data_IF_164627028860
#
_entry.id   IF_164627028860
#
_cell.length_a   1.000
_cell.length_b   1.000
_cell.length_c   1.000
_cell.angle_alpha   90.00
_cell.angle_beta   90.00
_cell.angle_gamma   90.00
#
_symmetry.space_group_name_H-M   'P 1'
#
loop_
_entity.id
_entity.type
_entity.pdbx_description
1 polymer ?
#
# COMPACT_ATOMS: atom_id res chain seq x y z
N UNK A 1 0.79 2.52 22.32
CA UNK A 1 0.82 3.65 22.52
C UNK A 1 0.13 4.97 22.52
N UNK A 2 0.08 5.16 20.52
CA UNK A 2 -0.99 6.33 20.27
C UNK A 2 -2.18 6.26 19.89
N UNK A 3 -2.47 4.51 19.99
CA UNK A 3 -4.18 4.60 20.08
C UNK A 3 -4.67 4.51 21.64
N UNK A 4 -3.68 4.08 22.40
CA UNK A 4 -4.41 3.81 23.71
C UNK A 4 -3.93 5.08 24.49
N UNK A 5 -3.82 6.40 23.68
CA UNK A 5 -4.03 7.38 24.17
C UNK A 5 -4.74 8.60 23.60
N UNK A 6 -5.66 8.02 22.16
CA UNK A 6 -6.72 8.56 21.55
C UNK A 6 -6.19 8.82 20.43
N UNK A 7 -4.80 9.18 19.86
CA UNK A 7 -4.27 10.13 19.09
C UNK A 7 -4.36 8.69 17.53
N UNK A 8 -5.13 9.20 16.35
CA UNK A 8 -5.33 8.63 15.30
C UNK A 8 -3.90 8.70 14.50
N UNK A 9 -3.15 7.85 14.07
CA UNK A 9 -2.19 8.23 13.07
C UNK A 9 -2.37 7.45 11.83
N UNK A 10 -2.46 8.54 10.52
CA UNK A 10 -2.70 8.65 8.83
C UNK A 10 -1.12 8.49 8.16
N UNK A 11 -1.34 7.92 7.35
CA UNK A 11 -0.40 8.02 5.90
C UNK A 11 -0.85 7.85 4.58
N UNK A 12 -0.41 8.17 3.62
CA UNK A 12 -0.32 7.98 2.71
C UNK A 12 -0.29 6.97 1.59
N UNK A 13 -1.21 5.19 1.64
CA UNK A 13 -0.73 4.64 1.12
C UNK A 13 -0.79 4.15 0.06
N UNK A 14 -1.22 5.28 -0.86
CA UNK A 14 -1.60 5.47 -2.46
C UNK A 14 -1.49 6.60 -3.26
N UNK A 15 -0.67 7.42 -2.70
CA UNK A 15 0.41 8.37 -3.35
C UNK A 15 1.30 8.33 -4.23
N UNK A 16 2.12 7.25 -4.17
CA UNK A 16 2.79 7.03 -5.04
C UNK A 16 2.74 5.61 -5.84
N UNK A 17 1.64 5.58 -6.39
CA UNK A 17 0.88 4.72 -7.37
C UNK A 17 1.72 4.14 -8.70
N UNK A 18 1.29 5.90 -8.93
CA UNK A 18 1.80 6.14 -10.48
C UNK A 18 3.64 6.12 -10.64
N UNK A 19 4.37 7.02 -9.52
CA UNK A 19 5.94 6.39 -9.61
C UNK A 19 6.39 5.15 -9.49
N UNK A 20 5.83 4.19 -9.22
CA UNK A 20 6.24 2.65 -8.84
C UNK A 20 5.73 2.18 -10.56
N UNK A 21 4.44 2.52 -10.82
CA UNK A 21 4.14 2.14 -12.15
C UNK A 21 5.10 2.43 -13.58
N UNK A 22 6.08 3.63 -12.98
CA UNK A 22 6.62 4.30 -14.13
C UNK A 22 7.42 3.24 -13.98
N UNK A 23 8.30 3.47 -13.02
CA UNK A 23 9.82 2.52 -12.10
C UNK A 23 9.74 0.63 -13.03
N UNK A 24 8.10 0.34 -12.83
CA UNK A 24 8.48 -1.55 -13.20
C UNK A 24 8.52 -1.30 -15.22
N UNK A 25 7.60 -0.03 -15.45
CA UNK A 25 7.75 -0.25 -17.45
C UNK A 25 9.08 0.33 -17.31
N UNK A 26 9.62 1.12 -17.00
CA UNK A 26 11.08 1.06 -17.59
C UNK A 26 11.65 -0.12 -17.28
N UNK A 27 12.16 -0.68 -15.92
CA UNK A 27 12.31 -1.97 -16.04
C UNK A 27 12.42 -3.08 -16.91
N UNK A 28 10.72 -3.00 -17.04
CA UNK A 28 10.60 -4.56 -18.32
C UNK A 28 11.74 -3.97 -19.19
N UNK A 29 11.50 -2.77 -20.16
CA UNK A 29 11.64 -2.19 -21.31
C UNK A 29 13.72 -2.56 -21.12
N UNK A 30 14.16 -2.51 -19.95
CA UNK A 30 15.43 -2.71 -20.07
C UNK A 30 16.31 -3.47 -19.34
N UNK A 31 14.98 -4.57 -19.15
CA UNK A 31 15.81 -6.22 -18.68
C UNK A 31 15.26 -6.57 -20.24
N UNK A 32 14.46 -6.67 -20.67
CA UNK A 32 14.13 -7.15 -21.80
C UNK A 32 15.12 -7.07 -22.76
N UNK A 33 15.59 -5.93 -22.91
CA UNK A 33 16.66 -5.68 -23.71
C UNK A 33 18.05 -5.51 -23.10
N UNK A 34 18.13 -6.64 -21.91
CA UNK A 34 19.46 -6.83 -21.09
C UNK A 34 20.46 -5.86 -20.85
N UNK A 35 19.96 -4.06 -20.73
CA UNK A 35 20.21 -3.26 -20.70
C UNK A 35 21.48 -3.56 -19.31
N UNK A 36 21.05 -3.31 -18.12
CA UNK A 36 21.73 -3.22 -17.15
C UNK A 36 23.27 -4.42 -17.41
N UNK A 37 23.32 -5.10 -17.82
CA UNK A 37 24.39 -5.81 -18.00
C UNK A 37 25.56 -5.26 -19.01
N UNK A 38 24.69 -5.00 -20.60
CA UNK A 38 25.29 -4.47 -20.91
C UNK A 38 26.00 -2.82 -20.28
N UNK A 39 25.36 -1.93 -19.37
CA UNK A 39 25.69 -0.76 -19.07
C UNK A 39 26.80 -1.09 -18.32
N UNK A 40 26.91 -2.06 -16.91
CA UNK A 40 28.11 -2.49 -16.48
C UNK A 40 29.18 -2.76 -17.09
N UNK A 41 28.93 -3.76 -18.29
CA UNK A 41 30.03 -4.07 -19.21
C UNK A 41 30.70 -2.83 -19.92
N UNK A 42 30.05 -1.66 -19.90
CA UNK A 42 31.03 -0.92 -20.93
C UNK A 42 31.35 0.40 -20.03
N UNK A 43 30.98 0.61 -18.48
CA UNK A 43 31.27 1.39 -17.53
C UNK A 43 32.39 0.82 -17.42
N UNK A 44 32.70 -0.60 -17.78
CA UNK A 44 34.20 -1.08 -17.13
C UNK A 44 35.02 -1.55 -18.21
N UNK A 45 34.39 -0.63 -19.77
CA UNK A 45 35.35 -0.61 -20.90
C UNK A 45 35.40 -1.93 -21.73
N UNK A 46 34.01 -2.67 -21.49
CA UNK A 46 33.86 -3.90 -22.69
C UNK A 46 32.54 -3.00 -23.35
N UNK A 47 32.62 -4.22 -24.45
CA UNK A 47 31.45 -3.56 -25.72
C UNK A 47 30.87 -4.64 -25.74
N UNK A 48 29.55 -5.17 -25.61
CA UNK A 48 28.79 -6.16 -25.77
C UNK A 48 27.38 -5.66 -27.11
N UNK A 49 28.11 -5.21 -28.16
CA UNK A 49 27.10 -4.95 -29.25
C UNK A 49 26.27 -6.44 -29.57
N UNK A 50 25.13 -7.40 -29.44
CA UNK A 50 24.21 -8.35 -30.26
C UNK A 50 23.49 -8.07 -29.91
N UNK A 51 22.16 -8.66 -30.69
CA UNK A 51 20.75 -9.16 -30.51
C UNK A 51 20.68 -10.04 -29.87
N UNK A 52 21.21 -11.17 -29.85
CA UNK A 52 20.98 -12.36 -28.94
C UNK A 52 20.22 -12.10 -27.73
N UNK A 53 19.24 -12.91 -27.33
CA UNK A 53 18.23 -12.77 -26.06
C UNK A 53 17.93 -11.26 -25.41
N UNK A 54 18.12 -10.17 -26.78
CA UNK A 54 17.32 -8.68 -26.72
C UNK A 54 16.05 -8.62 -27.47
N UNK A 55 15.22 -7.87 -26.65
CA UNK A 55 13.74 -8.52 -27.20
C UNK A 55 12.77 -6.96 -27.21
N UNK A 56 11.61 -6.77 -28.15
CA UNK A 56 11.02 -5.47 -27.67
C UNK A 56 9.63 -6.18 -27.21
N UNK A 57 9.19 -4.94 -25.97
CA UNK A 57 7.91 -5.42 -24.85
C UNK A 57 6.73 -5.65 -25.68
N UNK A 58 6.64 -5.59 -27.01
CA UNK A 58 5.95 -5.01 -27.75
C UNK A 58 5.47 -6.98 -28.23
N UNK A 59 3.77 -7.25 -27.72
CA UNK A 59 3.50 -8.61 -28.28
C UNK A 59 4.10 -9.74 -26.93
N UNK A 60 4.79 -9.07 -25.82
CA UNK A 60 5.16 -10.26 -24.80
C UNK A 60 4.01 -9.92 -23.55
N UNK A 61 3.70 -10.83 -22.93
CA UNK A 61 3.40 -11.26 -21.83
C UNK A 61 3.70 -10.73 -20.35
N UNK A 62 2.83 -9.68 -20.21
CA UNK A 62 3.43 -9.64 -18.42
C UNK A 62 2.22 -9.65 -17.68
N UNK A 63 2.67 -10.59 -16.89
CA UNK A 63 1.79 -11.33 -15.29
C UNK A 63 2.20 -10.80 -14.56
N UNK A 64 1.10 -10.09 -13.65
CA UNK A 64 0.71 -9.05 -12.81
C UNK A 64 0.40 -10.26 -11.86
N UNK A 65 1.05 -9.96 -10.71
CA UNK A 65 0.44 -10.72 -9.06
C UNK A 65 0.18 -9.42 -7.99
N UNK A 66 -1.15 -9.32 -7.94
CA UNK A 66 -1.94 -8.47 -7.30
C UNK A 66 -1.90 -7.42 -8.22
N UNK A 67 -3.61 -7.37 -8.70
CA UNK A 67 -4.27 -6.49 -9.36
C UNK A 67 -4.84 -5.51 -8.62
N UNK A 68 -4.47 -4.77 -7.48
CA UNK A 68 -4.63 -3.77 -6.71
C UNK A 68 -4.33 -2.05 -7.46
N UNK A 69 -4.43 -1.34 -6.85
CA UNK A 69 -3.83 0.07 -7.43
C UNK A 69 -2.65 0.28 -8.50
N UNK A 70 -1.32 -0.01 -7.79
CA UNK A 70 -0.40 -0.28 -8.65
C UNK A 70 -0.47 -0.99 -10.01
N UNK A 71 -0.81 -2.75 -9.33
CA UNK A 71 -0.88 -3.33 -10.92
C UNK A 71 -1.76 -3.13 -11.74
N UNK A 72 -2.85 -2.51 -11.55
CA UNK A 72 -3.56 -2.06 -12.62
C UNK A 72 -3.31 -0.81 -13.16
N UNK A 73 -2.72 0.07 -12.84
CA UNK A 73 -1.70 0.86 -13.52
C UNK A 73 -0.76 0.72 -14.23
N UNK A 74 0.14 -0.19 -14.11
CA UNK A 74 1.37 -0.95 -14.38
C UNK A 74 0.67 -1.69 -15.78
N UNK A 75 -0.36 -2.39 -15.35
CA UNK A 75 -1.08 -3.31 -16.51
C UNK A 75 -1.28 -2.02 -17.88
N UNK A 76 -2.00 -0.98 -17.74
CA UNK A 76 -2.74 -0.10 -18.35
C UNK A 76 -1.41 0.75 -19.52
N UNK A 77 0.01 0.49 -18.74
CA UNK A 77 1.10 1.32 -19.24
C UNK A 77 1.36 0.42 -20.10
N UNK A 78 1.35 -0.91 -19.69
CA UNK A 78 2.12 -1.86 -20.72
C UNK A 78 1.01 -2.35 -21.62
N UNK A 79 -0.22 -2.16 -21.33
CA UNK A 79 -1.27 -2.48 -22.66
C UNK A 79 -0.66 -1.09 -23.96
N UNK A 80 -0.76 0.10 -23.41
CA UNK A 80 0.06 1.43 -24.16
C UNK A 80 1.15 0.94 -24.79
N UNK A 81 2.20 -0.18 -24.36
CA UNK A 81 3.22 -0.34 -25.01
C UNK A 81 3.06 -1.65 -25.86
N UNK A 82 1.79 -2.09 -25.86
CA UNK A 82 1.37 -3.23 -26.79
C UNK A 82 1.86 -4.39 -26.44
N UNK A 83 1.98 -4.53 -24.83
CA UNK A 83 1.89 -5.99 -24.31
C UNK A 83 0.93 -6.58 -23.77
N UNK A 84 0.49 -8.08 -23.56
CA UNK A 84 -0.39 -8.28 -23.41
C UNK A 84 0.05 -9.15 -21.60
N UNK A 85 -1.41 -8.23 -21.21
CA UNK A 85 -1.28 -8.24 -19.70
C UNK A 85 -2.31 -9.56 -19.11
N UNK A 86 -1.74 -10.41 -18.21
CA UNK A 86 -2.63 -11.46 -17.54
C UNK A 86 -2.04 -11.28 -15.72
N UNK A 87 -3.13 -11.40 -15.00
CA UNK A 87 -3.06 -11.18 -13.43
C UNK A 87 -3.73 -12.39 -12.77
N UNK A 88 -3.18 -12.62 -11.86
CA UNK A 88 -4.00 -13.53 -10.54
C UNK A 88 -3.53 -12.44 -9.35
N UNK A 89 -4.88 -12.22 -8.43
CA UNK A 89 -5.13 -11.79 -7.30
C UNK A 89 -6.02 -12.27 -6.42
N UNK A 90 -5.61 -12.42 -5.14
CA UNK A 90 -6.88 -13.43 -4.54
C UNK A 90 -8.33 -12.84 -4.31
N UNK A 91 -8.89 -11.88 -4.66
CA UNK A 91 -10.47 -11.16 -4.73
C UNK A 91 -10.33 -11.05 -6.41
N UNK A 92 -11.38 -11.53 -6.30
CA UNK A 92 -12.16 -11.18 -7.90
C UNK A 92 -11.94 -9.49 -8.27
N UNK A 93 -11.61 -8.96 -9.08
CA UNK A 93 -11.12 -7.79 -9.45
C UNK A 93 -12.04 -7.49 -11.21
N UNK A 94 -12.33 -6.06 -10.77
CA UNK A 94 -13.13 -5.62 -12.20
C UNK A 94 -11.68 -5.57 -13.51
N UNK A 95 -12.12 -6.50 -14.33
CA UNK A 95 -10.31 -6.19 -15.61
C UNK A 95 -11.05 -4.38 -16.05
N UNK A 96 -9.40 -4.00 -16.26
CA UNK A 96 -9.25 -2.45 -17.04
C UNK A 96 -8.83 -3.02 -18.23
N UNK A 97 -9.12 -2.19 -19.03
CA UNK A 97 -8.51 -2.55 -20.53
C UNK A 97 -8.83 -4.07 -21.47
N UNK A 98 -7.41 -4.55 -21.80
CA UNK A 98 -7.78 -6.03 -21.84
C UNK A 98 -6.93 -7.34 -21.44
N UNK A 99 -6.90 -6.32 -20.33
CA UNK A 99 -6.01 -7.25 -19.22
C UNK A 99 -7.31 -8.65 -18.42
N UNK A 100 -6.41 -9.61 -18.48
CA UNK A 100 -7.26 -10.92 -18.50
C UNK A 100 -6.68 -11.80 -17.08
N UNK A 101 -7.72 -11.84 -16.07
CA UNK A 101 -7.26 -12.60 -15.25
C UNK A 101 -7.26 -14.22 -15.26
N UNK A 102 -6.24 -14.74 -14.61
CA UNK A 102 -5.76 -16.01 -14.37
C UNK A 102 -6.23 -16.71 -13.19
N UNK A 103 -6.60 -18.13 -13.51
CA UNK A 103 -7.41 -18.91 -11.87
C UNK A 103 -6.27 -18.57 -11.03
N UNK A 104 -4.96 -18.55 -10.98
CA UNK A 104 -3.99 -19.18 -10.02
C UNK A 104 -2.82 -18.81 -10.26
N UNK A 105 -1.94 -18.37 -9.40
CA UNK A 105 -0.52 -18.18 -9.48
C UNK A 105 0.65 -18.33 -10.57
N UNK A 106 0.31 -19.72 -10.18
CA UNK A 106 1.18 -20.76 -10.98
C UNK A 106 0.94 -20.55 -12.65
N UNK A 107 -0.52 -20.36 -12.91
CA UNK A 107 -0.51 -20.26 -14.50
C UNK A 107 0.18 -18.75 -14.99
N UNK A 108 0.12 -17.32 -14.34
CA UNK A 108 0.49 -16.51 -14.40
C UNK A 108 2.29 -16.73 -14.74
N UNK A 109 2.51 -17.09 -13.97
CA UNK A 109 4.09 -17.39 -14.09
C UNK A 109 4.40 -18.20 -15.06
N UNK A 110 3.76 -19.22 -15.53
CA UNK A 110 4.05 -20.39 -16.81
C UNK A 110 3.78 -19.56 -18.14
N UNK A 111 3.16 -18.67 -18.63
CA UNK A 111 2.32 -17.86 -19.33
C UNK A 111 3.22 -16.29 -19.35
N UNK A 112 4.20 -15.53 -18.11
CA UNK A 112 4.70 -14.74 -18.62
C UNK A 112 6.12 -14.37 -18.91
N UNK A 113 6.43 -13.43 -20.12
CA UNK A 113 7.47 -13.33 -20.41
C UNK A 113 8.26 -12.70 -19.42
N UNK A 114 7.70 -11.56 -17.89
CA UNK A 114 7.87 -10.42 -17.48
C UNK A 114 7.13 -10.73 -16.43
N UNK A 115 7.46 -10.83 -15.07
CA UNK A 115 6.45 -11.27 -13.86
C UNK A 115 6.68 -9.99 -12.76
N UNK A 116 5.45 -9.31 -12.87
CA UNK A 116 5.91 -8.22 -11.34
C UNK A 116 4.85 -8.16 -10.49
N UNK A 117 5.10 -7.82 -9.21
CA UNK A 117 4.95 -8.21 -8.08
C UNK A 117 4.15 -7.08 -7.13
N UNK A 118 2.99 -6.74 -7.04
CA UNK A 118 2.04 -5.35 -6.38
C UNK A 118 1.52 -6.23 -5.12
N UNK A 119 1.99 -6.83 -4.47
CA UNK A 119 0.91 -7.54 -3.02
C UNK A 119 1.25 -6.78 -1.77
N UNK A 120 0.66 -7.22 -0.70
CA UNK A 120 1.04 -6.09 0.33
C UNK A 120 1.49 -7.38 1.11
N UNK A 121 2.53 -6.77 2.51
CA UNK A 121 2.96 -7.83 3.32
C UNK A 121 2.09 -8.32 4.15
N UNK A 122 1.69 -10.06 3.97
CA UNK A 122 0.88 -10.68 4.60
C UNK A 122 1.28 -12.21 4.90
N UNK A 123 1.24 -12.81 5.93
CA UNK A 123 1.21 -14.10 6.18
C UNK A 123 1.34 -15.34 4.68
N UNK A 124 0.44 -14.97 4.35
CA UNK A 124 -0.04 -15.71 2.65
C UNK A 124 0.79 -15.06 1.46
N UNK A 125 1.83 -13.64 1.57
CA UNK A 125 2.56 -13.27 0.36
C UNK A 125 4.00 -13.16 1.05
N UNK A 126 4.38 -13.71 2.28
CA UNK A 126 5.71 -14.40 2.77
C UNK A 126 6.55 -15.10 1.97
N UNK A 127 7.42 -14.83 1.12
CA UNK A 127 8.34 -15.74 0.42
C UNK A 127 7.16 -16.80 -0.70
N UNK A 128 6.37 -16.17 -1.00
CA UNK A 128 5.26 -16.55 -2.26
C UNK A 128 6.27 -16.88 -3.35
N UNK A 129 7.02 -16.25 -3.65
CA UNK A 129 8.04 -16.95 -4.76
C UNK A 129 9.64 -17.11 -4.62
N UNK A 130 9.20 -18.38 -3.79
CA UNK A 130 10.18 -19.30 -3.40
C UNK A 130 10.93 -19.94 -4.39
N UNK A 131 11.39 -20.98 -4.78
CA UNK A 131 12.50 -21.82 -5.59
C UNK A 131 11.09 -22.91 -7.05
N UNK A 132 10.16 -23.26 -5.90
CA UNK A 132 9.01 -23.89 -6.69
C UNK A 132 7.99 -22.65 -7.77
N UNK A 133 8.52 -21.45 -7.29
CA UNK A 133 6.88 -20.68 -8.65
C UNK A 133 8.48 -19.88 -9.32
N UNK A 134 9.95 -19.49 -9.33
CA UNK A 134 10.63 -19.14 -9.74
C UNK A 134 10.93 -20.43 -11.27
N UNK A 135 10.95 -21.67 -10.74
CA UNK A 135 10.79 -23.10 -11.41
C UNK A 135 9.62 -23.50 -12.16
N UNK A 136 8.64 -23.01 -12.28
CA UNK A 136 7.41 -22.25 -13.52
C UNK A 136 7.64 -21.38 -14.41
N UNK A 137 8.04 -20.39 -13.89
CA UNK A 137 8.30 -19.19 -15.11
C UNK A 137 9.39 -19.89 -16.43
N UNK A 138 8.53 -19.00 -17.14
CA UNK A 138 9.18 -19.21 -18.33
C UNK A 138 10.93 -19.20 -18.59
N UNK A 139 11.43 -20.14 -19.22
CA UNK A 139 12.99 -20.00 -19.73
C UNK A 139 13.73 -18.70 -20.35
N UNK A 140 13.72 -17.74 -19.46
CA UNK A 140 14.86 -16.39 -20.04
C UNK A 140 13.60 -15.24 -19.61
N UNK A 141 12.84 -15.71 -18.50
CA UNK A 141 11.75 -14.53 -18.10
C UNK A 141 12.32 -13.58 -16.73
N UNK A 142 11.63 -12.42 -16.51
CA UNK A 142 12.07 -11.31 -15.86
C UNK A 142 11.08 -11.34 -14.96
N UNK A 143 11.80 -11.11 -13.38
CA UNK A 143 11.20 -11.02 -12.06
C UNK A 143 11.29 -9.93 -11.45
N UNK A 144 10.07 -8.88 -11.31
CA UNK A 144 10.01 -7.78 -10.89
C UNK A 144 9.78 -7.33 -9.43
N UNK A 145 10.32 -7.25 -8.56
CA UNK A 145 9.78 -7.13 -7.75
C UNK A 145 9.95 -5.51 -6.45
N UNK A 146 8.73 -4.52 -6.86
CA UNK A 146 8.78 -3.57 -6.41
C UNK A 146 7.74 -2.79 -5.46
N UNK A 147 7.30 -4.25 -4.49
CA UNK A 147 6.02 -4.29 -3.36
C UNK A 147 6.13 -4.61 -1.77
N UNK A 148 7.40 -5.56 -1.51
CA UNK A 148 7.49 -6.16 -0.35
C UNK A 148 8.98 -7.10 -0.15
N UNK A 149 9.53 -6.45 0.62
CA UNK A 149 10.94 -7.31 0.90
C UNK A 149 10.84 -8.66 0.91
N UNK A 150 9.61 -9.00 1.82
CA UNK A 150 9.87 -10.24 2.14
C UNK A 150 8.84 -11.49 0.84
N UNK A 151 8.55 -10.81 -0.05
CA UNK A 151 7.55 -11.30 -1.03
C UNK A 151 8.42 -12.68 -1.72
N UNK A 152 9.94 -12.59 -1.74
CA UNK A 152 10.46 -13.04 -2.87
C UNK A 152 11.89 -14.28 -1.75
N UNK A 153 12.11 -15.24 -1.94
CA UNK A 153 13.11 -15.67 -1.35
C UNK A 153 14.24 -15.21 -2.05
N UNK A 154 15.05 -14.45 -1.71
CA UNK A 154 16.28 -14.15 -2.20
C UNK A 154 17.31 -15.17 -2.98
N UNK A 155 17.59 -15.87 -1.88
CA UNK A 155 18.43 -17.13 -1.92
C UNK A 155 18.27 -17.90 -3.04
N UNK A 156 16.65 -18.33 -3.26
CA UNK A 156 16.12 -19.15 -4.86
C UNK A 156 16.15 -18.20 -5.86
N UNK A 157 16.09 -16.94 -5.54
CA UNK A 157 16.49 -15.81 -6.71
C UNK A 157 17.74 -15.81 -7.06
N UNK A 158 18.57 -16.01 -5.96
CA UNK A 158 20.05 -15.74 -6.77
C UNK A 158 20.00 -17.48 -7.32
N UNK A 159 20.04 -18.19 -7.02
CA UNK A 159 20.34 -19.83 -7.45
C UNK A 159 19.17 -19.73 -8.86
N UNK A 160 18.82 -19.18 -9.03
CA UNK A 160 17.48 -19.17 -10.52
C UNK A 160 18.69 -18.51 -11.56
N UNK A 161 18.81 -17.49 -11.10
CA UNK A 161 19.46 -16.44 -11.65
C UNK A 161 20.99 -16.78 -12.00
N UNK A 162 21.86 -17.96 -11.46
CA UNK A 162 23.23 -18.56 -11.77
C UNK A 162 22.80 -19.50 -12.58
N UNK A 163 21.91 -20.19 -12.51
CA UNK A 163 21.38 -21.27 -13.20
C UNK A 163 20.80 -20.57 -14.57
N UNK A 164 20.72 -19.26 -14.74
CA UNK A 164 20.63 -18.73 -16.33
C UNK A 164 19.15 -19.10 -16.74
N UNK A 165 18.16 -19.25 -15.70
CA UNK A 165 16.72 -19.93 -15.80
C UNK A 165 16.19 -18.26 -16.32
N UNK A 166 16.33 -17.90 -15.34
CA UNK A 166 15.64 -16.19 -15.65
C UNK A 166 16.83 -15.30 -16.59
N UNK A 167 16.36 -14.47 -17.17
CA UNK A 167 17.26 -13.43 -17.64
C UNK A 167 18.02 -12.36 -16.89
N UNK A 168 16.61 -12.23 -15.99
CA UNK A 168 17.46 -10.88 -15.40
C UNK A 168 16.15 -10.63 -14.03
N UNK A 169 16.57 -9.89 -13.58
CA UNK A 169 15.57 -9.37 -12.31
C UNK A 169 15.57 -7.82 -12.06
N UNK A 170 14.71 -7.20 -10.99
CA UNK A 170 14.88 -5.98 -10.95
C UNK A 170 14.29 -5.74 -9.55
N UNK A 171 14.67 -5.63 -8.68
CA UNK A 171 14.45 -5.42 -6.73
C UNK A 171 14.40 -4.32 -6.28
N UNK A 172 13.54 -3.71 -5.73
CA UNK A 172 13.79 -2.42 -5.14
C UNK A 172 13.49 -2.58 -3.19
N UNK A 173 12.89 -3.92 -3.39
CA UNK A 173 12.80 -4.12 -1.59
C UNK A 173 13.20 -5.27 -1.31
N UNK A 174 14.01 -5.27 0.37
CA UNK A 174 14.85 -6.41 0.27
C UNK A 174 13.79 -6.87 1.54
N UNK A 175 14.30 -8.23 2.15
CA UNK A 175 14.09 -8.80 3.62
C UNK A 175 15.19 -7.67 4.49
N UNK A 176 15.65 -7.47 4.49
CA UNK A 176 16.82 -6.43 5.19
C UNK A 176 17.07 -5.31 4.74
N UNK A 177 17.00 -4.00 5.09
CA UNK A 177 17.68 -2.91 4.47
C UNK A 177 18.54 -1.88 5.04
N UNK A 178 19.13 -1.44 4.90
CA UNK A 178 20.05 -0.11 5.69
C UNK A 178 18.76 0.46 6.40
N UNK A 179 19.45 1.03 7.58
CA UNK A 179 18.54 1.92 8.41
C UNK A 179 18.59 3.46 7.85
N UNK A 180 20.27 3.46 7.47
CA UNK A 180 20.50 4.82 6.92
C UNK A 180 21.44 4.67 5.64
N UNK A 181 21.83 5.94 4.70
CA UNK A 181 22.23 6.22 3.60
C UNK A 181 23.86 5.07 3.65
N UNK A 182 24.40 5.61 4.96
CA UNK A 182 25.81 5.77 5.16
C UNK A 182 25.91 3.98 5.21
N UNK A 183 24.92 3.02 5.52
CA UNK A 183 25.02 1.70 5.88
C UNK A 183 24.95 0.83 4.73
N UNK A 184 26.47 -0.27 4.68
CA UNK A 184 26.52 -0.88 3.68
C UNK A 184 25.49 -2.05 3.41
N UNK A 185 24.54 -1.84 2.20
CA UNK A 185 23.49 -2.56 1.87
C UNK A 185 24.24 -3.95 1.04
N UNK A 186 23.50 -5.32 1.95
CA UNK A 186 24.28 -6.35 1.67
C UNK A 186 22.96 -7.21 0.78
N UNK A 187 23.17 -7.76 -0.42
CA UNK A 187 22.55 -8.93 -0.94
C UNK A 187 23.58 -9.88 -1.94
N UNK A 188 23.00 -10.47 -1.70
CA UNK A 188 23.82 -11.71 -2.74
C UNK A 188 23.76 -11.35 -4.38
N UNK A 189 22.33 -10.45 -4.54
CA UNK A 189 22.08 -9.77 -5.95
C UNK A 189 22.96 -8.98 -6.75
N UNK A 190 23.91 -8.24 -5.65
CA UNK A 190 24.99 -7.78 -5.86
C UNK A 190 25.94 -8.07 -7.14
N UNK A 191 26.12 -9.19 -6.83
CA UNK A 191 27.17 -10.16 -8.08
C UNK A 191 26.49 -10.44 -9.25
N UNK A 192 25.12 -9.62 -9.68
CA UNK A 192 24.39 -10.19 -10.51
C UNK A 192 24.21 -8.78 -11.60
N UNK A 193 25.52 -8.41 -12.85
CA UNK A 193 25.03 -7.02 -13.72
C UNK A 193 23.80 -7.51 -14.52
N UNK A 194 23.34 -8.26 -14.34
CA UNK A 194 21.87 -8.59 -15.24
C UNK A 194 20.01 -8.21 -14.39
N UNK A 195 20.95 -7.63 -13.05
CA UNK A 195 20.03 -7.51 -12.18
C UNK A 195 19.75 -5.72 -12.15
N UNK A 196 18.91 -4.92 -11.47
CA UNK A 196 18.54 -3.69 -10.92
C UNK A 196 18.34 -3.57 -9.93
N UNK A 197 19.13 -3.26 -9.00
CA UNK A 197 18.80 -2.89 -7.23
C UNK A 197 18.61 -1.32 -7.08
N UNK A 198 17.71 -1.30 -6.95
CA UNK A 198 17.09 -0.18 -6.29
C UNK A 198 17.05 0.31 -5.02
N UNK A 199 17.21 1.27 -4.31
CA UNK A 199 16.86 1.54 -2.79
C UNK A 199 15.93 1.62 -2.29
N UNK A 200 14.45 0.86 -2.66
CA UNK A 200 13.61 1.33 -2.11
C UNK A 200 12.94 2.76 -2.34
N UNK A 201 13.15 2.79 -4.04
CA UNK A 201 12.98 4.43 -4.08
C UNK A 201 11.80 4.23 -5.24
N UNK A 202 11.07 3.26 -5.51
CA UNK A 202 10.12 3.03 -6.16
C UNK A 202 9.03 3.97 -5.90
N UNK A 203 8.57 4.40 -5.13
CA UNK A 203 7.69 5.69 -4.61
C UNK A 203 8.17 7.45 -4.56
N UNK A 204 9.75 7.36 -4.69
CA UNK A 204 10.66 8.26 -4.10
C UNK A 204 10.67 9.06 -5.30
N UNK A 205 9.54 9.79 -5.60
CA UNK A 205 9.54 10.96 -6.75
C UNK A 205 9.04 12.43 -5.97
N UNK A 206 9.22 13.70 -6.31
CA UNK A 206 8.65 14.87 -6.00
C UNK A 206 7.55 14.74 -6.31
N UNK A 207 6.97 14.42 -7.47
CA UNK A 207 5.24 14.21 -7.36
C UNK A 207 4.58 12.95 -6.38
N UNK A 208 5.28 12.10 -5.97
CA UNK A 208 4.33 11.55 -4.68
C UNK A 208 4.74 12.45 -3.85
N UNK A 209 5.70 12.84 -3.08
CA UNK A 209 6.02 13.88 -2.34
C UNK A 209 4.92 14.51 -1.98
N UNK A 210 4.61 15.44 -3.13
CA UNK A 210 3.57 16.20 -3.41
C UNK A 210 2.16 15.87 -3.24
N UNK A 211 1.74 14.34 -3.19
CA UNK A 211 0.65 13.90 -3.48
C UNK A 211 0.42 13.49 -2.13
N UNK A 212 1.69 13.00 -1.05
CA UNK A 212 1.66 12.72 0.02
C UNK A 212 1.46 13.80 1.09
N UNK A 213 1.86 14.78 0.36
CA UNK A 213 1.72 15.62 1.31
C UNK A 213 0.40 16.56 1.41
N UNK A 214 -0.38 16.38 -0.16
CA UNK A 214 -2.27 17.03 0.12
C UNK A 214 -2.91 15.68 0.99
N UNK A 215 -2.23 14.28 0.57
CA UNK A 215 -3.22 13.73 1.24
C UNK A 215 -3.60 13.46 2.67
N UNK A 216 -2.01 13.22 3.46
CA UNK A 216 -2.18 13.71 4.56
C UNK A 216 -2.49 14.77 5.25
N UNK A 217 -2.41 16.07 4.74
CA UNK A 217 -3.01 17.43 5.36
C UNK A 217 -4.04 17.15 5.29
N UNK A 218 -5.42 16.72 4.14
CA UNK A 218 -6.38 16.60 3.56
C UNK A 218 -7.25 15.61 4.69
N UNK A 219 -6.20 14.28 5.40
CA UNK A 219 -6.56 13.29 6.25
C UNK A 219 -6.24 14.37 7.61
N UNK A 220 -5.84 14.65 7.95
CA UNK A 220 -5.35 15.36 9.33
C UNK A 220 -6.55 16.40 9.39
N UNK A 221 -6.75 17.40 8.16
CA UNK A 221 -8.08 18.59 8.04
C UNK A 221 -9.61 17.64 8.49
N UNK A 222 -9.59 16.55 7.75
CA UNK A 222 -10.71 15.69 7.59
C UNK A 222 -11.25 15.42 9.32
N UNK A 223 -10.18 15.11 9.84
CA UNK A 223 -10.49 14.61 11.08
C UNK A 223 -10.52 15.39 12.32
N UNK A 224 -9.72 16.75 12.04
CA UNK A 224 -9.91 18.10 13.08
C UNK A 224 -10.91 18.68 12.73
N UNK A 225 -12.17 18.56 11.47
CA UNK A 225 -12.91 19.53 11.44
C UNK A 225 -14.09 18.80 11.68
N UNK A 226 -14.21 17.41 11.24
CA UNK A 226 -15.32 16.76 11.48
C UNK A 226 -15.21 15.25 11.87
N UNK A 227 -14.11 14.84 12.56
CA UNK A 227 -13.31 13.70 13.24
C UNK A 227 -13.71 12.31 12.23
N UNK A 228 -13.74 12.75 11.31
CA UNK A 228 -13.40 11.39 10.18
C UNK A 228 -12.12 11.12 10.56
N UNK A 229 -12.17 9.14 10.52
CA UNK A 229 -10.99 8.58 10.88
C UNK A 229 -10.74 7.65 10.03
N UNK A 230 -11.64 7.99 8.93
CA UNK A 230 -11.02 6.84 7.09
C UNK A 230 -9.72 6.58 7.22
N UNK A 231 -9.32 5.29 7.20
CA UNK A 231 -8.04 4.99 6.25
C UNK A 231 -6.96 5.60 7.31
N UNK A 232 -6.94 5.71 8.95
CA UNK A 232 -6.36 5.58 9.96
C UNK A 232 -5.91 4.43 10.40
N UNK A 233 -4.41 4.41 10.34
CA UNK A 233 -3.64 2.67 10.34
C UNK A 233 -4.41 1.95 12.04
N UNK A 234 -3.93 3.12 12.89
CA UNK A 234 -4.34 2.53 14.48
C UNK A 234 -5.59 2.72 14.88
N UNK A 235 -7.03 3.35 14.25
CA UNK A 235 -8.09 3.79 14.71
C UNK A 235 -9.61 3.21 14.15
N UNK A 236 -10.55 2.57 15.00
CA UNK A 236 -11.10 2.59 14.55
C UNK A 236 -12.00 3.41 13.03
N UNK A 237 -12.88 2.76 12.13
CA UNK A 237 -12.63 3.70 11.09
C UNK A 237 -13.75 4.29 11.13
N UNK A 238 -14.20 5.78 11.78
CA UNK A 238 -15.52 6.34 11.53
C UNK A 238 -16.01 7.54 10.71
N UNK A 239 -16.60 7.59 9.57
CA UNK A 239 -16.67 8.82 9.22
C UNK A 239 -18.39 9.01 8.93
N UNK A 240 -19.01 10.39 10.02
CA UNK A 240 -20.67 10.36 9.99
C UNK A 240 -20.35 12.09 8.91
N UNK A 241 -21.17 11.60 7.65
CA UNK A 241 -21.94 12.63 6.91
C UNK A 241 -22.13 14.04 8.08
N UNK A 242 -22.02 14.93 7.85
CA UNK A 242 -22.40 16.01 8.52
C UNK A 242 -23.86 16.70 8.17
N UNK A 243 -24.40 17.18 9.56
CA UNK A 243 -25.69 17.38 9.30
C UNK A 243 -25.57 19.25 10.20
N UNK A 244 -25.73 20.12 9.05
CA UNK A 244 -25.70 21.27 9.15
C UNK A 244 -26.29 21.99 10.13
N UNK A 245 -26.03 22.84 10.90
CA UNK A 245 -26.73 23.55 11.98
C UNK A 245 -27.50 22.31 13.44
N UNK A 246 -25.96 21.28 13.46
CA UNK A 246 -25.85 20.28 14.58
C UNK A 246 -24.69 20.83 15.04
N UNK A 247 -24.48 20.33 16.41
CA UNK A 247 -22.94 20.30 16.96
C UNK A 247 -22.62 18.99 17.06
N UNK A 248 -20.97 19.16 16.85
CA UNK A 248 -20.51 17.83 16.44
C UNK A 248 -19.78 17.37 18.00
N UNK A 249 -19.42 16.09 18.37
CA UNK A 249 -18.57 15.57 19.33
C UNK A 249 -18.39 14.39 19.10
N UNK A 250 -16.68 14.22 20.18
CA UNK A 250 -16.56 12.59 19.37
C UNK A 250 -15.84 12.39 20.73
N UNK A 251 -16.32 11.27 21.06
CA UNK A 251 -15.52 10.54 22.17
C UNK A 251 -14.83 8.69 22.31
N UNK A 252 -13.54 9.25 22.75
CA UNK A 252 -13.08 7.65 22.75
C UNK A 252 -13.04 7.29 23.66
N UNK A 253 -13.37 6.21 23.56
CA UNK A 253 -12.94 5.40 24.97
C UNK A 253 -12.46 4.21 24.66
N UNK A 254 -12.28 3.24 26.22
CA UNK A 254 -11.70 1.59 26.32
C UNK A 254 -13.14 1.00 26.04
N UNK A 255 -12.45 0.13 25.38
CA UNK A 255 -13.75 -0.57 24.65
C UNK A 255 -14.16 -1.73 25.96
N UNK A 256 -15.09 -1.22 26.60
CA UNK A 256 -15.74 -1.41 28.33
C UNK A 256 -17.36 -1.97 27.55
N UNK A 257 -17.95 -2.61 28.48
CA UNK A 257 -19.42 -2.63 28.64
C UNK A 257 -19.97 -1.66 29.39
N UNK A 258 -21.37 -0.76 28.61
CA UNK A 258 -22.36 0.17 29.25
C UNK A 258 -21.81 1.86 28.88
N UNK A 259 -20.58 2.04 28.00
CA UNK A 259 -19.43 3.28 28.04
C UNK A 259 -20.90 3.39 26.59
N UNK A 260 -22.02 3.43 25.66
CA UNK A 260 -22.53 3.93 24.93
C UNK A 260 -24.27 4.65 25.55
N UNK A 261 -23.83 3.45 26.67
CA UNK A 261 -25.30 3.69 28.08
C UNK A 261 -25.64 4.81 28.71
N UNK A 262 -24.00 4.94 29.12
CA UNK A 262 -23.67 5.82 29.42
C UNK A 262 -23.62 7.58 29.13
N UNK A 263 -23.30 7.13 27.93
CA UNK A 263 -23.14 8.88 26.82
C UNK A 263 -24.46 8.81 26.39
N UNK A 264 -25.21 7.95 26.17
CA UNK A 264 -26.67 8.15 26.12
C UNK A 264 -27.87 8.80 27.17
N UNK A 265 -26.98 8.51 28.20
CA UNK A 265 -28.19 8.74 29.42
C UNK A 265 -27.88 10.37 29.34
N UNK A 266 -26.46 11.14 29.75
CA UNK A 266 -26.44 12.11 29.64
C UNK A 266 -27.17 13.06 28.13
N UNK A 267 -26.60 12.57 27.28
CA UNK A 267 -28.16 13.73 27.00
C UNK A 267 -29.23 13.15 26.95
N UNK A 268 -30.00 12.50 27.41
CA UNK A 268 -31.43 11.84 27.88
C UNK A 268 -32.13 12.74 28.77
N UNK A 269 -30.72 13.53 30.00
CA UNK A 269 -31.15 13.52 31.19
C UNK A 269 -30.98 15.15 30.67
N UNK A 270 -30.63 15.70 29.92
CA UNK A 270 -30.06 17.22 29.30
C UNK A 270 -31.05 17.29 28.54
N UNK A 271 -31.93 16.73 27.66
CA UNK A 271 -33.41 16.78 27.13
C UNK A 271 -32.55 16.83 25.32
N UNK A 272 -31.76 16.24 25.00
CA UNK A 272 -31.03 16.77 23.87
C UNK A 272 -31.28 16.01 22.88
N UNK A 273 -31.79 15.86 21.47
CA UNK A 273 -31.42 14.87 20.39
C UNK A 273 -30.22 15.00 19.95
N UNK A 274 -29.76 13.59 19.47
CA UNK A 274 -29.20 12.76 18.66
C UNK A 274 -29.53 12.57 17.41
N UNK A 275 -28.90 13.73 16.67
CA UNK A 275 -29.56 13.66 15.05
C UNK A 275 -29.17 12.75 13.98
N UNK A 276 -27.33 12.18 14.38
CA UNK A 276 -26.64 11.12 13.75
C UNK A 276 -25.91 10.85 15.10
N UNK A 277 -25.28 9.64 14.98
CA UNK A 277 -23.93 8.75 15.68
C UNK A 277 -23.38 7.51 14.69
N UNK A 278 -22.14 7.56 15.02
CA UNK A 278 -21.64 6.42 14.32
C UNK A 278 -20.69 6.14 15.08
N UNK A 279 -20.40 5.19 15.90
CA UNK A 279 -19.79 4.02 16.34
C UNK A 279 -18.83 3.04 15.52
N UNK A 280 -17.76 2.75 16.13
CA UNK A 280 -17.14 1.81 15.29
C UNK A 280 -15.62 1.40 16.86
N UNK A 281 -15.24 -0.04 16.72
CA UNK A 281 -14.33 -0.43 18.24
C UNK A 281 -13.37 -1.10 17.35
N UNK A 282 -12.61 -1.60 17.82
CA UNK A 282 -11.77 -2.74 18.05
C UNK A 282 -11.46 -3.33 19.51
N UNK A 283 -10.16 -3.97 19.51
CA UNK A 283 -9.86 -4.82 20.50
C UNK A 283 -9.89 -4.03 21.62
N UNK A 284 -9.32 -2.60 21.90
CA UNK A 284 -9.02 -1.58 22.72
C UNK A 284 -9.77 -0.86 22.77
N UNK A 285 -10.06 0.21 21.69
CA UNK A 285 -10.85 1.52 22.10
C UNK A 285 -12.23 1.24 21.52
N UNK A 286 -12.93 2.13 21.93
CA UNK A 286 -13.92 2.53 21.03
C UNK A 286 -13.99 4.11 20.70
N UNK A 287 -15.03 4.27 19.37
CA UNK A 287 -14.60 5.70 19.13
C UNK A 287 -16.08 5.65 18.57
N UNK A 288 -16.38 7.08 18.57
CA UNK A 288 -18.21 7.33 18.49
C UNK A 288 -18.18 8.98 17.93
N UNK A 289 -18.75 9.02 17.30
CA UNK A 289 -18.90 10.52 16.42
C UNK A 289 -20.67 11.06 16.37
N UNK A 290 -20.64 11.97 17.45
CA UNK A 290 -21.81 12.06 17.51
C UNK A 290 -22.93 13.44 17.05
N UNK A 291 -23.49 13.42 16.30
CA UNK A 291 -24.04 14.99 15.96
C UNK A 291 -25.60 15.10 16.66
N UNK A 292 -25.26 16.30 17.51
CA UNK A 292 -27.03 16.64 18.28
C UNK A 292 -27.01 18.10 17.89
N UNK A 293 -28.66 17.83 18.05
CA UNK A 293 -28.79 19.80 17.90
C UNK A 293 -28.35 20.66 18.55
N UNK A 294 -28.55 21.78 17.87
CA UNK A 294 -27.66 23.04 18.83
C UNK A 294 -27.94 23.45 19.72
N UNK A 295 -27.46 23.51 20.91
CA UNK A 295 -27.55 24.55 22.15
C UNK A 295 -26.63 25.81 22.10
N UNK A 296 -26.48 26.48 22.92
CA UNK A 296 -25.31 27.23 23.55
C UNK A 296 -24.62 26.92 23.85
N UNK A 297 -23.38 28.01 23.40
CA UNK A 297 -21.82 27.34 23.98
C UNK A 297 -21.46 27.04 24.60
N UNK A 298 -22.04 27.68 26.07
CA UNK A 298 -22.08 27.14 27.40
C UNK A 298 -22.09 26.01 27.51
N UNK A 299 -23.68 25.38 27.09
CA UNK A 299 -24.44 24.21 27.18
C UNK A 299 -23.45 23.26 26.90
N UNK A 300 -22.86 23.47 25.54
CA UNK A 300 -22.46 22.19 24.88
C UNK A 300 -20.91 22.08 25.80
N UNK A 301 -20.45 22.70 26.17
CA UNK A 301 -19.28 22.90 27.02
C UNK A 301 -19.27 22.35 28.18
N UNK A 302 -20.70 22.45 29.14
CA UNK A 302 -20.78 21.70 30.00
C UNK A 302 -21.04 20.19 29.88
N UNK A 303 -21.53 19.55 28.72
CA UNK A 303 -22.04 18.25 28.21
C UNK A 303 -20.28 17.83 27.26
N UNK A 304 -19.75 18.53 27.22
CA UNK A 304 -18.22 17.80 27.31
C UNK A 304 -17.55 17.46 28.40
N UNK A 305 -17.65 18.35 29.50
CA UNK A 305 -17.08 17.99 30.73
C UNK A 305 -17.89 16.76 31.21
N UNK A 306 -18.87 16.31 30.93
CA UNK A 306 -19.70 15.29 31.71
C UNK A 306 -19.57 13.77 31.04
N UNK A 307 -19.16 14.09 29.78
CA UNK A 307 -18.97 13.13 28.47
C UNK A 307 -17.14 12.85 29.29
N UNK A 308 -16.22 13.50 30.00
CA UNK A 308 -15.13 12.95 30.09
C UNK A 308 -14.95 12.69 31.84
N UNK A 309 -16.32 12.41 32.51
CA UNK A 309 -16.47 11.84 33.60
C UNK A 309 -16.60 10.43 32.98
N UNK A 310 -17.48 10.40 32.38
CA UNK A 310 -17.44 8.49 31.75
C UNK A 310 -16.39 7.67 32.18
N UNK A 311 -16.90 6.51 32.66
CA UNK A 311 -15.72 5.92 33.22
C UNK A 311 -15.37 4.79 31.50
N UNK A 312 -13.52 5.25 32.08
CA UNK A 312 -13.23 4.64 30.60
C UNK A 312 -12.95 5.17 29.35
N UNK A 313 -13.15 6.81 29.67
CA UNK A 313 -13.12 7.99 28.62
C UNK A 313 -11.60 7.78 28.88
N UNK A 314 -11.26 8.47 27.36
CA UNK A 314 -9.84 8.75 26.77
C UNK A 314 -9.53 9.98 26.37
N UNK A 315 -10.46 10.43 25.40
CA UNK A 315 -10.23 11.65 25.13
C UNK A 315 -11.98 12.36 24.83
N UNK A 316 -12.31 13.51 24.35
CA UNK A 316 -13.55 13.89 24.11
C UNK A 316 -12.95 15.14 23.54
N UNK A 317 -13.74 15.32 22.66
CA UNK A 317 -13.92 17.07 21.98
C UNK A 317 -14.88 17.19 21.23
N UNK A 318 -15.21 19.34 21.09
CA UNK A 318 -16.57 19.43 20.34
C UNK A 318 -15.90 20.06 19.17
N UNK A 319 -16.07 19.74 17.75
CA UNK A 319 -15.58 20.25 16.90
C UNK A 319 -16.02 21.75 16.31
N UNK A 320 -17.68 21.67 16.15
CA UNK A 320 -18.54 22.70 15.50
C UNK A 320 -20.03 22.39 16.12
#
# INVERSE_FOLDING_TARGET
AAQERGIPVFNAPFSNTRSVAELVLAEIVLLLRGIPQRNAAAHRGGWVKTAAGSHEARGKCLGIIGYGHIGTQVGLLAEALGMRVVFYDIETKLTLGNAQPLPSLETVLEMADVVTLHVPETPQTYRMIGAGQLALMKPGACLINAARGTVVDIDALTAALEAKQLAGAAVDVFPIEPKANEEEFVSSLRGFDNVLLTPHVGGSTEEAQQNIGLEVAGKLLKYSNNGSTLSAVNFPEVSLPEHPGKHRLLHIHRNQPGVLSQINAIFSEEQINIAGQYLQTNARIGYVVIDIDAHGRAETRQLRKRLEEVVGTLRTRILY
#
